data_IF_880676500055
#
_entry.id   IF_880676500055
#
_cell.length_a   1.000
_cell.length_b   1.000
_cell.length_c   1.000
_cell.angle_alpha   90.00
_cell.angle_beta   90.00
_cell.angle_gamma   90.00
#
_symmetry.space_group_name_H-M   'P 1'
#
loop_
_entity.id
_entity.type
_entity.pdbx_description
1 polymer ?
#
# COMPACT_ATOMS: atom_id res chain seq x y z
N UNK A 1 5.36 38.05 0.89
CA UNK A 1 5.56 36.47 1.66
C UNK A 1 5.99 36.59 2.55
N UNK A 2 5.10 35.08 3.42
CA UNK A 2 5.47 35.61 5.02
C UNK A 2 5.78 34.10 5.26
N UNK A 3 6.76 33.31 5.54
CA UNK A 3 7.42 32.09 5.67
C UNK A 3 7.36 31.63 7.35
N UNK A 4 6.97 30.61 7.71
CA UNK A 4 6.62 30.50 9.47
C UNK A 4 8.32 30.30 9.92
N UNK A 5 8.36 30.65 10.96
CA UNK A 5 10.34 30.37 11.41
C UNK A 5 10.65 28.83 11.78
N UNK A 6 9.50 28.11 11.71
CA UNK A 6 10.00 26.80 12.23
C UNK A 6 10.31 26.08 10.91
N UNK A 7 9.29 26.35 9.35
CA UNK A 7 9.17 25.82 8.10
C UNK A 7 10.33 26.33 7.77
N UNK A 8 10.96 28.22 7.86
CA UNK A 8 12.02 28.52 7.64
C UNK A 8 13.72 27.54 8.04
N UNK A 9 13.33 27.31 9.70
CA UNK A 9 14.61 26.71 9.71
C UNK A 9 14.82 24.89 9.40
N UNK A 10 13.80 24.79 9.25
CA UNK A 10 13.82 23.49 8.77
C UNK A 10 14.48 23.15 7.51
N UNK A 11 13.86 24.35 6.41
CA UNK A 11 14.30 24.64 5.03
C UNK A 11 16.06 25.06 4.99
N UNK A 12 16.54 25.72 5.97
CA UNK A 12 17.53 25.91 6.15
C UNK A 12 18.66 24.69 6.34
N UNK A 13 18.29 23.96 7.51
CA UNK A 13 18.39 23.13 8.24
C UNK A 13 18.90 21.82 6.65
N UNK A 14 17.89 21.58 5.80
CA UNK A 14 17.78 20.62 4.74
C UNK A 14 18.54 21.21 3.42
N UNK A 15 18.90 23.01 3.41
CA UNK A 15 19.85 23.28 2.37
C UNK A 15 21.30 23.05 2.73
N UNK A 16 21.68 23.09 4.23
CA UNK A 16 22.60 22.88 5.14
C UNK A 16 23.08 21.35 4.78
N UNK A 17 22.34 20.59 4.91
CA UNK A 17 22.49 19.26 4.88
C UNK A 17 23.02 18.29 3.24
N UNK A 18 22.44 19.29 2.23
CA UNK A 18 22.44 18.70 0.92
C UNK A 18 23.21 19.55 -0.13
N UNK A 19 24.26 20.53 0.86
CA UNK A 19 25.25 21.12 -0.12
C UNK A 19 24.55 21.89 -0.44
N UNK A 20 23.35 22.75 -0.56
CA UNK A 20 22.50 23.77 -1.99
C UNK A 20 22.10 25.15 -0.83
N UNK A 21 21.82 26.14 -1.97
CA UNK A 21 21.39 27.46 -1.54
C UNK A 21 19.80 27.19 -0.72
N UNK A 22 19.74 27.86 0.27
CA UNK A 22 18.05 27.99 0.36
C UNK A 22 16.98 27.91 -0.77
N UNK A 23 17.68 29.37 -1.59
CA UNK A 23 16.82 29.43 -2.80
C UNK A 23 16.76 28.21 -3.76
N UNK A 24 17.57 27.46 -3.80
CA UNK A 24 17.85 26.62 -5.02
C UNK A 24 16.90 25.55 -4.30
N UNK A 25 16.78 25.20 -2.80
CA UNK A 25 15.41 24.31 -2.22
C UNK A 25 14.08 24.71 -2.62
N UNK A 26 14.03 26.06 -2.47
CA UNK A 26 12.88 26.83 -2.52
C UNK A 26 12.01 26.93 -3.83
N UNK A 27 12.81 26.91 -5.20
CA UNK A 27 12.79 26.91 -6.63
C UNK A 27 12.58 25.02 -6.48
N UNK A 28 12.98 24.32 -6.40
CA UNK A 28 13.16 23.00 -6.00
C UNK A 28 11.67 23.06 -5.64
N UNK A 29 11.28 23.07 -4.61
CA UNK A 29 9.85 22.65 -3.64
C UNK A 29 8.78 23.76 -4.78
N UNK A 30 9.29 25.06 -5.35
CA UNK A 30 7.59 25.46 -6.11
C UNK A 30 7.82 24.59 -6.90
N UNK A 31 8.65 24.48 -8.15
CA UNK A 31 8.85 23.33 -9.09
C UNK A 31 8.15 22.09 -8.88
N UNK A 32 8.59 21.53 -7.74
CA UNK A 32 7.51 20.33 -7.58
C UNK A 32 6.10 20.44 -7.24
N UNK A 33 5.87 21.93 -6.82
CA UNK A 33 4.24 22.14 -6.55
C UNK A 33 3.44 22.14 -7.48
N UNK A 34 3.95 23.13 -8.84
CA UNK A 34 3.50 23.20 -9.50
C UNK A 34 3.46 21.85 -10.74
N UNK A 35 4.42 21.32 -10.71
CA UNK A 35 4.26 20.07 -11.50
C UNK A 35 3.22 19.00 -11.18
N UNK A 36 3.28 19.12 -9.34
CA UNK A 36 2.38 17.83 -8.36
C UNK A 36 0.85 18.28 -8.85
N UNK A 37 0.62 19.77 -8.85
CA UNK A 37 -0.38 20.77 -9.81
C UNK A 37 -1.08 20.01 -10.76
N UNK A 38 -0.05 20.36 -11.75
CA UNK A 38 -0.48 20.30 -13.48
C UNK A 38 -0.68 18.41 -13.19
N UNK A 39 -0.33 17.52 -12.79
CA UNK A 39 -0.22 15.87 -12.85
C UNK A 39 -1.90 15.55 -11.95
N UNK A 40 -2.33 16.79 -11.25
CA UNK A 40 -3.52 16.06 -11.08
C UNK A 40 -4.29 16.32 -12.19
N UNK A 41 -4.24 16.24 -13.53
CA UNK A 41 -4.66 15.56 -14.79
C UNK A 41 -4.98 14.24 -14.52
N UNK A 42 -6.69 14.12 -14.09
CA UNK A 42 -7.53 13.23 -14.05
C UNK A 42 -6.82 11.80 -14.49
N UNK A 43 -6.16 11.41 -13.23
CA UNK A 43 -5.51 10.18 -12.94
C UNK A 43 -6.94 8.74 -13.45
N UNK A 44 -6.97 7.90 -14.66
CA UNK A 44 -8.17 7.49 -15.17
C UNK A 44 -8.63 6.40 -13.89
N UNK A 45 -9.77 6.51 -13.65
CA UNK A 45 -10.08 5.18 -12.90
C UNK A 45 -10.21 4.47 -13.58
N UNK A 46 -8.99 2.91 -12.21
CA UNK A 46 -8.95 2.26 -12.61
C UNK A 46 -10.22 1.11 -12.05
N UNK A 47 -10.99 0.57 -12.85
CA UNK A 47 -11.56 -0.67 -12.18
C UNK A 47 -11.17 -2.08 -12.02
N UNK A 48 -10.72 -2.22 -10.43
CA UNK A 48 -10.10 -3.49 -10.24
C UNK A 48 -11.64 -4.77 -10.33
N UNK A 49 -10.85 -5.59 -11.24
CA UNK A 49 -12.08 -6.45 -10.84
C UNK A 49 -12.27 -6.96 -9.71
N UNK A 50 -13.23 -7.35 -8.76
CA UNK A 50 -13.41 -7.50 -7.45
C UNK A 50 -13.43 -9.05 -7.33
N UNK A 51 -12.95 -9.81 -6.21
CA UNK A 51 -13.50 -11.52 -6.55
C UNK A 51 -15.14 -11.21 -6.29
N UNK A 52 -16.16 -12.47 -6.53
CA UNK A 52 -17.17 -12.41 -6.08
C UNK A 52 -17.55 -13.17 -4.78
N UNK A 53 -16.03 -13.66 -4.36
CA UNK A 53 -16.04 -14.47 -3.49
C UNK A 53 -16.79 -13.51 -2.11
N UNK A 54 -17.29 -14.52 -1.13
CA UNK A 54 -18.02 -14.02 -0.22
C UNK A 54 -16.68 -13.58 1.03
N UNK A 55 -16.99 -12.26 1.57
CA UNK A 55 -15.49 -11.87 2.56
C UNK A 55 -15.66 -12.76 3.71
N UNK A 56 -14.04 -13.05 3.79
CA UNK A 56 -13.94 -14.33 4.92
C UNK A 56 -12.94 -15.50 4.78
N UNK A 57 -12.90 -16.20 5.37
CA UNK A 57 -12.15 -17.15 5.33
C UNK A 57 -13.07 -18.05 4.62
N UNK A 58 -12.51 -18.98 3.45
CA UNK A 58 -13.02 -21.04 2.99
C UNK A 58 -14.06 -21.16 4.16
N UNK A 59 -14.63 -21.90 3.80
CA UNK A 59 -15.71 -22.58 5.12
C UNK A 59 -14.53 -23.33 6.04
N UNK A 60 -13.55 -24.17 5.58
CA UNK A 60 -12.55 -25.10 5.89
C UNK A 60 -11.67 -24.35 7.09
N UNK A 61 -10.99 -23.36 6.22
CA UNK A 61 -10.40 -22.68 7.26
C UNK A 61 -11.14 -21.77 8.52
N UNK A 62 -12.27 -21.09 8.27
CA UNK A 62 -13.42 -20.41 9.10
C UNK A 62 -13.33 -21.23 10.66
N UNK A 63 -13.72 -22.55 10.25
CA UNK A 63 -14.15 -23.71 10.92
C UNK A 63 -12.83 -23.90 12.37
N UNK A 64 -11.34 -24.09 11.49
CA UNK A 64 -10.03 -23.77 11.90
C UNK A 64 -10.18 -23.34 12.91
N UNK A 65 -9.90 -21.39 12.77
CA UNK A 65 -10.02 -20.70 13.09
C UNK A 65 -11.01 -19.85 14.49
N UNK A 66 -12.09 -21.04 14.31
CA UNK A 66 -13.29 -21.08 15.54
C UNK A 66 -13.13 -22.03 16.57
N UNK A 67 -11.84 -23.15 16.48
CA UNK A 67 -11.11 -24.04 16.91
C UNK A 67 -10.18 -23.37 17.58
N UNK A 68 -10.08 -22.24 17.20
CA UNK A 68 -8.81 -21.76 17.96
C UNK A 68 -7.53 -21.67 17.46
N UNK A 69 -7.26 -22.55 16.13
CA UNK A 69 -6.12 -22.52 15.72
C UNK A 69 -5.75 -21.22 14.94
N UNK A 70 -4.52 -21.18 14.63
CA UNK A 70 -3.50 -19.94 14.26
C UNK A 70 -3.89 -20.12 12.27
N UNK A 71 -3.69 -18.96 11.92
CA UNK A 71 -3.50 -18.91 10.05
C UNK A 71 -2.81 -19.38 9.82
N UNK A 72 -1.29 -19.50 10.90
CA UNK A 72 0.34 -20.14 10.49
C UNK A 72 -0.36 -21.88 10.30
N UNK A 73 -0.91 -22.29 11.43
CA UNK A 73 -0.77 -23.33 11.31
C UNK A 73 -1.58 -24.12 10.47
N UNK A 74 -2.92 -23.55 9.96
CA UNK A 74 -3.27 -23.93 8.42
C UNK A 74 -2.64 -23.64 7.15
N UNK A 75 -2.14 -22.55 7.19
CA UNK A 75 -1.30 -22.28 5.87
C UNK A 75 0.21 -23.54 6.19
N UNK A 76 0.50 -24.16 6.85
CA UNK A 76 1.61 -25.11 6.98
C UNK A 76 0.70 -25.97 6.22
N UNK A 77 -0.43 -26.42 6.68
CA UNK A 77 -1.10 -27.70 6.23
C UNK A 77 -1.61 -27.74 4.53
N UNK A 78 -1.93 -26.65 3.63
CA UNK A 78 -1.79 -26.37 2.40
C UNK A 78 -0.62 -26.67 1.64
N UNK A 79 0.61 -26.34 2.46
CA UNK A 79 1.69 -26.03 1.53
C UNK A 79 2.34 -27.79 1.59
N UNK A 80 1.43 -28.38 1.82
CA UNK A 80 1.97 -30.13 1.60
C UNK A 80 0.65 -31.05 0.46
N UNK A 81 1.11 -30.36 -0.56
CA UNK A 81 0.50 -30.50 -2.10
C UNK A 81 0.31 -31.73 -2.98
N UNK A 82 0.24 -32.46 -1.54
CA UNK A 82 0.12 -34.05 -2.05
C UNK A 82 -1.35 -35.11 -1.94
N UNK A 83 -2.37 -33.90 -1.08
CA UNK A 83 -3.55 -34.77 -0.11
C UNK A 83 -4.80 -34.71 -0.39
N UNK A 84 -5.25 -33.60 -1.48
CA UNK A 84 -6.82 -33.49 -2.03
C UNK A 84 -6.63 -33.27 -3.41
N UNK A 85 -6.96 -34.03 -4.21
CA UNK A 85 -7.39 -34.19 -5.71
C UNK A 85 -8.42 -33.99 -6.24
N UNK A 86 -9.85 -34.69 -4.62
CA UNK A 86 -10.83 -35.17 -4.82
C UNK A 86 -12.13 -33.98 -4.42
N UNK A 87 -11.01 -32.48 -3.76
CA UNK A 87 -11.97 -31.65 -3.32
C UNK A 87 -12.46 -30.51 -4.84
N UNK A 88 -11.46 -30.81 -5.84
CA UNK A 88 -11.88 -29.83 -7.00
C UNK A 88 -12.56 -30.40 -8.10
N UNK A 89 -13.06 -31.29 -8.12
CA UNK A 89 -14.03 -32.32 -9.01
C UNK A 89 -15.27 -32.39 -8.29
N UNK A 90 -15.93 -31.48 -8.01
CA UNK A 90 -17.34 -31.47 -8.03
C UNK A 90 -17.82 -29.98 -7.57
N UNK A 91 -17.72 -29.88 -9.18
CA UNK A 91 -19.00 -28.49 -9.75
C UNK A 91 -18.92 -28.33 -11.48
N UNK A 92 -19.32 -29.26 -11.99
CA UNK A 92 -20.13 -29.44 -13.40
C UNK A 92 -21.24 -30.56 -13.88
#
# INVERSE_FOLDING_TARGET
MRIDETLLNEAKAYAARNGRSLNSVMEDALRQLINRSAEATERPRIELITSTAEPGFQPWVQRRLDAGEKLEHIAYDLDDEERFPEVFDASR
#
